data_IF_272936430304
#
_entry.id   IF_272936430304
#
_cell.length_a   1.000
_cell.length_b   1.000
_cell.length_c   1.000
_cell.angle_alpha   90.00
_cell.angle_beta   90.00
_cell.angle_gamma   90.00
#
_symmetry.space_group_name_H-M   'P 1'
#
loop_
_entity.id
_entity.type
_entity.pdbx_description
1 polymer ?
#
# COMPACT_ATOMS: atom_id res chain seq x y z
N UNK A 1 42.07 -33.74 -40.01
CA UNK A 1 40.60 -35.15 -40.39
C UNK A 1 40.05 -35.14 -38.44
N UNK A 2 39.31 -34.47 -38.60
CA UNK A 2 38.26 -34.40 -37.58
C UNK A 2 37.44 -35.42 -36.94
N UNK A 3 37.34 -36.07 -36.19
CA UNK A 3 36.08 -36.86 -35.70
C UNK A 3 35.61 -36.43 -34.34
N UNK A 4 34.33 -35.63 -34.83
CA UNK A 4 33.21 -35.13 -33.84
C UNK A 4 33.47 -36.21 -32.29
N UNK A 5 33.40 -35.78 -31.10
CA UNK A 5 33.01 -36.07 -30.07
C UNK A 5 31.39 -35.12 -29.81
N UNK A 6 30.56 -35.46 -30.36
CA UNK A 6 29.32 -34.67 -29.89
C UNK A 6 29.18 -35.76 -28.23
N UNK A 7 28.88 -34.38 -27.61
CA UNK A 7 28.49 -34.41 -26.38
C UNK A 7 26.90 -34.64 -26.39
N UNK A 8 26.60 -35.75 -26.06
CA UNK A 8 25.16 -35.66 -25.60
C UNK A 8 24.62 -35.08 -24.54
N UNK A 9 23.96 -33.82 -24.80
CA UNK A 9 23.60 -33.31 -23.92
C UNK A 9 22.35 -34.06 -23.43
N UNK A 10 22.19 -35.11 -22.56
CA UNK A 10 21.10 -35.37 -21.83
C UNK A 10 20.63 -34.30 -21.06
N UNK A 11 19.28 -34.24 -21.60
CA UNK A 11 18.19 -33.22 -21.32
C UNK A 11 17.97 -33.38 -19.85
N UNK A 12 18.23 -32.58 -18.84
CA UNK A 12 17.89 -33.23 -17.78
C UNK A 12 16.70 -33.17 -17.49
N UNK A 13 16.20 -33.90 -16.69
CA UNK A 13 14.18 -34.30 -16.65
C UNK A 13 13.98 -33.13 -15.61
N UNK A 14 13.20 -32.71 -16.31
CA UNK A 14 11.88 -31.45 -15.82
C UNK A 14 11.71 -31.64 -14.57
N UNK A 15 12.20 -30.48 -13.88
CA UNK A 15 12.60 -30.49 -12.31
C UNK A 15 10.88 -30.74 -12.23
N UNK A 16 10.36 -31.84 -11.24
CA UNK A 16 8.92 -31.81 -11.17
C UNK A 16 8.55 -30.35 -10.10
N UNK A 17 8.47 -29.62 -10.58
CA UNK A 17 7.40 -28.36 -9.53
C UNK A 17 6.74 -29.69 -8.12
N UNK A 18 7.26 -29.52 -7.14
CA UNK A 18 6.40 -30.20 -6.05
C UNK A 18 4.92 -29.76 -5.60
N UNK A 19 4.70 -28.66 -6.30
CA UNK A 19 3.50 -27.97 -6.32
C UNK A 19 2.65 -28.64 -7.74
N UNK A 20 3.03 -29.46 -8.74
CA UNK A 20 2.66 -29.92 -9.71
C UNK A 20 1.79 -31.63 -9.15
N UNK A 21 2.51 -31.85 -7.61
CA UNK A 21 1.90 -33.07 -7.20
C UNK A 21 -0.20 -32.40 -7.13
N UNK A 22 -0.21 -31.34 -6.66
CA UNK A 22 -1.13 -30.57 -6.31
C UNK A 22 -2.36 -29.99 -7.69
N UNK A 23 -2.18 -30.75 -8.99
CA UNK A 23 -2.83 -29.95 -10.15
C UNK A 23 -4.02 -29.90 -10.09
N UNK A 24 -4.70 -31.09 -9.39
CA UNK A 24 -6.46 -31.06 -9.29
C UNK A 24 -6.62 -29.67 -8.46
N UNK A 25 -5.72 -29.00 -7.69
CA UNK A 25 -6.85 -27.57 -6.94
C UNK A 25 -6.18 -26.69 -7.31
N UNK A 26 -6.58 -26.28 -8.38
CA UNK A 26 -5.98 -24.75 -8.80
C UNK A 26 -6.20 -23.75 -8.22
N UNK A 27 -7.13 -23.60 -7.06
CA UNK A 27 -7.41 -22.36 -6.37
C UNK A 27 -6.01 -22.65 -5.43
N UNK A 28 -5.59 -23.88 -4.71
CA UNK A 28 -5.20 -23.63 -3.85
C UNK A 28 -3.59 -24.01 -4.00
N UNK A 29 -3.36 -24.30 -5.42
CA UNK A 29 -1.84 -24.31 -6.09
C UNK A 29 -1.38 -22.59 -6.33
N UNK A 30 -2.29 -21.89 -6.73
CA UNK A 30 -2.30 -20.29 -6.97
C UNK A 30 -2.19 -19.63 -5.67
N UNK A 31 -3.34 -20.39 -4.66
CA UNK A 31 -3.36 -19.25 -3.62
C UNK A 31 -1.82 -19.62 -2.92
N UNK A 32 -1.28 -21.02 -2.38
CA UNK A 32 0.04 -21.24 -1.96
C UNK A 32 1.10 -20.26 -2.76
N UNK A 33 1.18 -20.64 -3.99
CA UNK A 33 2.38 -19.67 -4.56
C UNK A 33 2.35 -18.19 -4.32
N UNK A 34 1.52 -17.83 -4.58
CA UNK A 34 0.66 -16.06 -4.09
C UNK A 34 1.63 -16.32 -2.60
N UNK A 35 1.19 -17.05 -1.92
CA UNK A 35 1.74 -16.85 -0.15
C UNK A 35 2.98 -16.86 -0.54
N UNK A 36 3.77 -17.85 -0.93
CA UNK A 36 5.42 -17.88 -1.47
C UNK A 36 5.87 -16.55 -1.63
N UNK A 37 5.76 -15.87 -3.03
CA UNK A 37 5.97 -14.87 -3.27
C UNK A 37 5.84 -13.46 -2.55
N UNK A 38 4.21 -13.69 -1.77
CA UNK A 38 4.35 -12.54 -0.70
C UNK A 38 5.14 -12.92 0.60
N UNK A 39 5.60 -14.19 1.04
CA UNK A 39 6.89 -14.26 1.84
C UNK A 39 8.60 -13.96 1.46
N UNK A 40 8.56 -14.19 0.19
CA UNK A 40 9.39 -13.90 -0.12
C UNK A 40 9.76 -12.25 -0.69
N UNK A 41 8.78 -11.40 -0.57
CA UNK A 41 8.74 -9.99 -0.45
C UNK A 41 8.77 -9.66 0.46
N UNK A 42 8.15 -10.01 1.69
CA UNK A 42 8.55 -9.88 3.10
C UNK A 42 9.56 -9.70 3.61
N UNK A 43 10.80 -11.29 2.82
CA UNK A 43 12.01 -11.39 3.34
C UNK A 43 13.05 -10.43 2.44
N UNK A 44 12.50 -9.98 1.11
CA UNK A 44 13.03 -8.82 0.58
C UNK A 44 13.33 -7.56 1.21
N UNK A 45 11.96 -7.10 1.76
CA UNK A 45 11.68 -5.57 2.35
C UNK A 45 12.68 -5.64 3.53
N UNK A 46 12.42 -6.84 4.42
CA UNK A 46 13.08 -6.96 5.37
C UNK A 46 14.70 -7.32 5.80
N UNK A 47 15.01 -7.32 5.09
CA UNK A 47 16.52 -7.23 4.55
C UNK A 47 17.16 -6.07 4.57
N UNK A 48 16.63 -4.72 4.24
CA UNK A 48 16.57 -3.48 4.35
C UNK A 48 16.84 -3.06 5.82
N UNK A 49 16.28 -3.61 6.93
CA UNK A 49 16.52 -3.53 8.47
C UNK A 49 18.25 -4.23 8.57
N UNK A 50 18.35 -3.50 9.80
CA UNK A 50 19.46 -4.14 10.43
C UNK A 50 19.18 -5.05 11.28
N UNK A 51 19.87 -5.95 11.96
CA UNK A 51 19.65 -7.58 12.26
C UNK A 51 19.72 -7.15 13.66
N UNK A 52 19.70 -5.82 14.61
CA UNK A 52 19.53 -5.83 15.74
C UNK A 52 17.96 -4.92 15.90
N UNK A 53 17.22 -5.01 14.24
CA UNK A 53 15.74 -4.45 14.73
C UNK A 53 15.29 -6.05 15.16
N UNK A 54 14.15 -5.65 16.09
CA UNK A 54 13.36 -6.85 16.33
C UNK A 54 12.09 -6.96 15.39
N UNK A 55 12.00 -5.73 14.85
CA UNK A 55 10.36 -6.15 13.65
C UNK A 55 11.26 -6.84 12.51
N UNK A 56 12.22 -7.06 11.83
CA UNK A 56 13.53 -7.88 11.07
C UNK A 56 12.58 -9.57 11.49
N UNK A 57 12.67 -10.06 12.40
CA UNK A 57 12.73 -11.32 12.90
C UNK A 57 11.43 -11.05 13.24
N UNK A 58 10.65 -10.82 13.76
CA UNK A 58 9.14 -10.85 13.93
C UNK A 58 8.43 -10.81 12.52
N UNK A 59 8.43 -10.22 11.38
CA UNK A 59 7.90 -10.26 10.37
C UNK A 59 8.32 -11.60 9.53
N UNK A 60 9.08 -11.64 10.15
CA UNK A 60 10.26 -13.50 9.24
C UNK A 60 9.40 -14.64 9.75
N UNK A 61 9.45 -14.72 11.03
CA UNK A 61 8.68 -15.49 11.78
C UNK A 61 7.28 -15.55 11.09
N UNK A 62 6.38 -14.69 11.54
CA UNK A 62 5.14 -14.65 11.33
C UNK A 62 4.72 -15.06 10.33
N UNK A 63 5.19 -14.59 8.54
CA UNK A 63 5.03 -14.44 7.77
C UNK A 63 5.44 -16.27 7.22
N UNK A 64 6.86 -17.15 7.60
CA UNK A 64 6.61 -18.70 7.83
C UNK A 64 5.71 -19.27 8.58
N UNK A 65 5.25 -18.37 9.74
CA UNK A 65 4.27 -19.21 9.84
C UNK A 65 2.54 -19.45 8.88
N UNK A 66 2.48 -18.05 8.77
CA UNK A 66 1.77 -18.31 7.73
C UNK A 66 1.75 -19.04 6.45
N UNK A 67 3.14 -19.00 6.16
CA UNK A 67 3.31 -19.77 5.04
C UNK A 67 3.10 -21.63 4.78
N UNK A 68 3.51 -21.72 6.31
CA UNK A 68 3.23 -23.30 6.78
C UNK A 68 1.92 -23.49 6.93
N UNK A 69 0.96 -22.44 7.61
CA UNK A 69 -0.48 -22.70 7.45
C UNK A 69 -1.48 -22.76 6.55
N UNK A 70 -0.86 -22.01 5.11
CA UNK A 70 -1.52 -21.98 4.18
C UNK A 70 -0.83 -23.31 3.60
N UNK A 71 -0.19 -24.36 3.53
CA UNK A 71 -0.29 -25.66 3.29
C UNK A 71 -1.35 -26.44 3.85
N UNK A 72 -1.75 -26.20 5.03
CA UNK A 72 -3.16 -27.13 5.67
C UNK A 72 -4.58 -26.87 4.89
N UNK A 73 -4.35 -25.73 3.88
CA UNK A 73 -6.03 -25.30 2.76
C UNK A 73 -6.50 -26.83 2.51
N UNK A 74 -5.13 -27.34 1.42
CA UNK A 74 -5.58 -29.04 1.16
C UNK A 74 -6.35 -29.93 1.68
N UNK A 75 -6.31 -29.60 3.05
CA UNK A 75 -6.86 -30.92 3.56
C UNK A 75 -8.23 -30.37 4.85
N UNK A 76 -8.74 -29.10 4.44
CA UNK A 76 -9.18 -28.03 4.79
C UNK A 76 -11.37 -28.79 4.28
N UNK A 77 -11.81 -29.77 4.92
CA UNK A 77 -12.79 -29.98 4.46
C UNK A 77 -13.87 -28.60 3.57
N UNK A 78 -15.06 -28.49 2.96
CA UNK A 78 -15.85 -27.38 2.39
C UNK A 78 -16.72 -27.07 3.47
N UNK A 79 -16.96 -27.95 4.64
CA UNK A 79 -17.10 -27.06 6.10
C UNK A 79 -16.65 -26.18 7.36
N UNK A 80 -14.96 -26.49 6.61
CA UNK A 80 -14.40 -26.01 7.33
C UNK A 80 -13.59 -24.76 6.76
N UNK A 81 -13.99 -24.61 5.60
CA UNK A 81 -13.50 -23.47 5.06
C UNK A 81 -13.51 -22.13 5.28
N UNK A 82 -15.01 -21.95 5.99
CA UNK A 82 -15.01 -20.29 6.47
C UNK A 82 -13.95 -20.50 7.77
N UNK A 83 -13.94 -20.88 8.64
CA UNK A 83 -12.72 -21.29 9.82
C UNK A 83 -11.45 -20.96 9.30
N UNK A 84 -11.33 -21.41 8.17
CA UNK A 84 -9.58 -21.44 7.86
C UNK A 84 -9.70 -19.98 7.20
N UNK A 85 -10.56 -19.46 6.10
CA UNK A 85 -10.46 -18.28 5.85
C UNK A 85 -10.15 -17.17 6.89
N UNK A 86 -10.96 -17.26 8.08
CA UNK A 86 -10.95 -16.58 8.91
C UNK A 86 -9.74 -16.33 9.89
N UNK A 87 -9.08 -17.80 9.56
CA UNK A 87 -7.70 -17.78 10.23
C UNK A 87 -6.68 -17.22 9.48
N UNK A 88 -6.37 -17.11 7.95
CA UNK A 88 -6.16 -16.88 7.75
C UNK A 88 -5.97 -15.19 7.33
N UNK A 89 -7.05 -14.83 7.52
CA UNK A 89 -7.44 -12.94 7.61
C UNK A 89 -6.69 -12.60 8.58
N UNK A 90 -6.57 -13.56 10.08
CA UNK A 90 -6.30 -12.87 11.12
C UNK A 90 -4.73 -12.94 10.92
N UNK A 91 -3.81 -14.11 10.42
CA UNK A 91 -2.61 -14.06 10.04
C UNK A 91 -2.07 -12.70 9.30
N UNK A 92 -2.76 -12.17 8.45
CA UNK A 92 -2.89 -11.26 7.29
C UNK A 92 -2.84 -9.86 8.14
N UNK A 93 -3.87 -9.89 8.84
CA UNK A 93 -3.81 -8.73 9.62
C UNK A 93 -2.75 -8.39 10.30
N UNK A 94 -2.37 -9.48 11.02
CA UNK A 94 -1.32 -9.63 11.92
C UNK A 94 -0.04 -8.92 11.35
N UNK A 95 0.25 -9.89 10.01
CA UNK A 95 1.38 -9.20 9.09
C UNK A 95 1.20 -8.04 8.44
N UNK A 96 0.12 -7.34 8.12
CA UNK A 96 -0.65 -6.22 7.56
C UNK A 96 -0.21 -5.05 8.63
N UNK A 97 -0.35 -5.25 9.83
CA UNK A 97 -0.33 -4.17 11.23
C UNK A 97 1.35 -4.15 11.18
N UNK A 98 2.15 -5.10 11.56
CA UNK A 98 3.51 -5.20 11.76
C UNK A 98 4.36 -4.16 10.47
N UNK A 99 3.85 -4.29 9.59
CA UNK A 99 4.51 -3.94 8.15
C UNK A 99 4.28 -2.02 8.30
N UNK A 100 2.58 -2.05 8.80
CA UNK A 100 2.31 -0.89 8.65
C UNK A 100 3.07 -0.24 10.12
N UNK A 101 3.34 -0.22 11.27
CA UNK A 101 4.55 -0.23 12.41
C UNK A 101 5.64 0.16 11.71
N UNK A 102 6.24 -0.93 10.85
CA UNK A 102 7.51 -1.05 9.96
C UNK A 102 7.58 0.26 9.66
N UNK A 103 6.70 0.74 8.80
CA UNK A 103 6.16 1.87 7.90
C UNK A 103 6.19 3.34 8.66
N UNK A 104 5.71 3.31 9.72
CA UNK A 104 5.76 4.42 10.49
C UNK A 104 6.76 4.87 11.18
N UNK A 105 7.48 3.80 11.64
CA UNK A 105 8.78 3.80 12.32
C UNK A 105 9.77 3.71 10.66
N UNK A 106 9.68 4.41 9.84
CA UNK A 106 10.53 4.37 9.16
C UNK A 106 11.18 3.24 8.42
N UNK A 107 11.35 2.21 8.99
CA UNK A 107 11.75 1.10 8.54
C UNK A 107 11.62 0.86 7.46
N UNK A 108 10.38 0.84 6.48
CA UNK A 108 10.29 0.13 5.86
C UNK A 108 9.50 1.38 4.48
N UNK A 109 9.66 1.96 3.72
CA UNK A 109 8.66 2.33 2.60
C UNK A 109 7.56 3.06 2.51
N UNK A 110 6.75 3.63 2.67
CA UNK A 110 5.22 3.93 1.91
C UNK A 110 4.32 3.17 0.97
N UNK A 111 5.90 2.74 -0.33
CA UNK A 111 5.62 2.60 -1.47
C UNK A 111 5.71 0.92 -1.14
N UNK A 112 6.07 0.16 -0.06
CA UNK A 112 6.82 -0.86 -0.08
C UNK A 112 5.04 -1.24 0.76
N UNK A 113 5.34 -1.09 1.61
CA UNK A 113 3.94 -0.98 2.30
C UNK A 113 2.91 -1.04 1.82
N UNK A 114 2.53 0.03 0.66
CA UNK A 114 0.93 -0.50 -0.07
C UNK A 114 1.36 -1.49 -0.59
N UNK A 115 2.06 -1.58 -1.93
CA UNK A 115 1.68 -2.58 -2.28
C UNK A 115 2.05 -4.16 -1.87
N UNK A 116 2.45 -4.35 -0.28
CA UNK A 116 2.22 -5.38 0.31
C UNK A 116 0.88 -5.59 1.18
N UNK A 117 0.50 -4.55 1.58
CA UNK A 117 -0.44 -4.36 2.15
C UNK A 117 -1.94 -4.87 0.76
N UNK A 118 -1.84 -4.79 -0.16
CA UNK A 118 -2.99 -4.89 -1.71
C UNK A 118 -2.74 -6.54 -1.86
N UNK A 119 -1.45 -6.97 -1.85
CA UNK A 119 -1.19 -8.20 -2.32
C UNK A 119 -1.56 -8.99 -1.12
N UNK A 120 -1.24 -8.38 0.03
CA UNK A 120 -1.87 -9.68 1.08
C UNK A 120 -3.83 -9.73 1.02
N UNK A 121 -3.98 -8.76 0.79
CA UNK A 121 -5.60 -8.29 1.10
C UNK A 121 -6.55 -9.24 -0.74
N UNK A 122 -5.69 -9.25 -1.60
CA UNK A 122 -5.71 -9.88 -2.72
C UNK A 122 -5.26 -11.62 -2.50
N UNK A 123 -4.64 -11.87 -1.60
CA UNK A 123 -4.59 -13.59 -1.12
C UNK A 123 -5.79 -13.71 -0.38
N UNK A 124 -6.71 -12.80 0.26
CA UNK A 124 -7.54 -13.34 0.84
C UNK A 124 -8.46 -13.42 -0.20
N UNK A 125 -8.80 -12.56 -0.86
CA UNK A 125 -9.70 -12.58 -1.52
C UNK A 125 -9.65 -14.29 -2.93
N UNK A 126 -8.67 -14.78 -2.78
CA UNK A 126 -8.57 -15.84 -3.70
C UNK A 126 -8.79 -16.85 -2.48
N UNK A 127 -8.78 -17.31 -1.31
CA UNK A 127 -8.91 -18.22 -0.26
C UNK A 127 -10.65 -17.63 0.31
N UNK A 128 -11.45 -16.44 -0.85
CA UNK A 128 -12.84 -16.45 -0.28
C UNK A 128 -13.27 -16.34 -1.70
N UNK A 129 -12.60 -16.76 -2.83
CA UNK A 129 -13.14 -16.99 -3.61
C UNK A 129 -13.79 -18.39 -4.46
N UNK A 130 -13.74 -19.22 -3.49
CA UNK A 130 -14.60 -20.26 -3.69
C UNK A 130 -16.62 -20.75 -3.35
N UNK A 131 -16.23 -18.95 -2.88
CA UNK A 131 -18.03 -18.46 -1.94
C UNK A 131 -18.87 -18.41 -3.33
N UNK A 132 -19.57 -19.53 -3.62
CA UNK A 132 -20.71 -18.71 -4.27
C UNK A 132 -21.33 -17.48 -4.03
N UNK A 133 -21.90 -16.47 -5.09
CA UNK A 133 -22.36 -15.62 -5.27
C UNK A 133 -23.49 -14.90 -3.94
N UNK A 134 -23.57 -14.92 -3.14
CA UNK A 134 -24.34 -14.42 -2.34
C UNK A 134 -23.51 -14.22 -0.43
N UNK A 135 -22.90 -12.82 -0.81
CA UNK A 135 -22.74 -11.79 0.34
C UNK A 135 -22.16 -10.77 0.47
N UNK A 136 -22.53 -10.02 -0.42
CA UNK A 136 -22.62 -8.06 -0.89
C UNK A 136 -23.08 -7.77 0.94
N UNK A 137 -22.43 -8.14 1.89
CA UNK A 137 -22.87 -8.42 3.17
C UNK A 137 -21.43 -8.37 4.01
N UNK A 138 -21.38 -6.88 4.89
CA UNK A 138 -20.17 -6.09 5.24
C UNK A 138 -18.99 -5.56 4.46
N UNK A 139 -19.52 -4.51 4.05
CA UNK A 139 -18.66 -3.60 3.62
C UNK A 139 -18.58 -2.65 5.77
N UNK A 140 -17.52 -2.45 5.75
CA UNK A 140 -17.32 -1.98 7.15
C UNK A 140 -17.45 -0.45 7.05
N UNK A 141 -18.12 -0.38 8.18
CA UNK A 141 -19.07 0.90 8.03
C UNK A 141 -18.21 1.61 8.63
N UNK A 142 -17.92 3.45 7.84
CA UNK A 142 -16.94 4.26 8.88
C UNK A 142 -16.71 4.40 10.52
N UNK A 143 -18.11 3.60 10.74
CA UNK A 143 -18.62 3.77 12.01
C UNK A 143 -17.41 2.68 13.04
N UNK A 144 -17.24 1.67 12.23
CA UNK A 144 -16.60 -0.18 12.99
C UNK A 144 -15.45 0.98 13.40
N UNK A 145 -14.62 2.03 13.05
CA UNK A 145 -13.34 2.26 13.87
C UNK A 145 -14.06 3.21 15.18
N UNK A 146 -15.02 3.50 15.44
CA UNK A 146 -15.30 3.99 16.70
C UNK A 146 -15.59 3.89 18.11
N UNK A 147 -14.26 3.49 18.54
CA UNK A 147 -14.11 2.57 19.67
C UNK A 147 -14.98 3.18 20.97
N UNK A 148 -16.21 2.62 21.08
CA UNK A 148 -17.26 3.13 21.86
C UNK A 148 -16.48 2.37 23.49
N UNK A 149 -16.09 3.27 24.05
CA UNK A 149 -16.35 3.26 25.71
C UNK A 149 -16.94 2.94 26.10
N UNK A 150 -17.78 1.79 26.84
CA UNK A 150 -18.18 1.76 27.75
C UNK A 150 -18.32 2.51 28.83
N UNK A 151 -19.50 3.55 28.91
CA UNK A 151 -19.30 4.28 29.96
C UNK A 151 -20.60 3.95 30.94
N UNK A 152 -20.29 3.76 32.28
CA UNK A 152 -21.60 2.90 33.28
C UNK A 152 -22.73 4.18 32.80
N UNK A 153 -23.95 3.60 32.76
CA UNK A 153 -25.68 3.78 33.22
C UNK A 153 -25.33 4.83 34.25
N UNK A 154 -25.90 6.11 34.04
CA UNK A 154 -26.14 7.64 35.30
C UNK A 154 -27.40 7.43 34.76
N UNK A 155 -28.66 6.86 35.26
CA UNK A 155 -29.85 7.15 35.38
C UNK A 155 -30.21 9.00 35.36
N UNK A 156 -31.06 8.80 34.83
CA UNK A 156 -32.00 10.34 34.93
C UNK A 156 -33.13 10.55 34.07
N UNK A 157 -34.28 10.63 34.76
CA UNK A 157 -35.77 9.94 34.11
C UNK A 157 -36.57 11.23 34.10
N UNK A 158 -37.69 11.28 33.71
CA UNK A 158 -38.75 11.86 33.35
C UNK A 158 -39.23 11.95 31.56
N UNK A 159 -40.27 11.51 31.17
CA UNK A 159 -41.33 11.23 31.19
C UNK A 159 -42.08 12.22 30.42
N UNK A 160 -43.24 11.96 29.50
CA UNK A 160 -44.29 12.39 28.59
C UNK A 160 -44.20 13.24 27.81
N UNK A 161 -45.31 13.74 26.73
CA UNK A 161 -46.07 12.88 26.45
C UNK A 161 -46.36 13.01 24.68
N UNK A 162 -46.84 12.72 23.66
CA UNK A 162 -47.61 12.57 22.54
C UNK A 162 -48.99 13.86 22.66
N UNK A 163 -49.41 15.05 21.79
CA UNK A 163 -49.75 14.26 20.81
C UNK A 163 -50.27 15.63 19.57
N UNK A 164 -49.69 15.04 18.56
CA UNK A 164 -50.76 15.56 16.97
C UNK A 164 -51.38 16.97 16.84
N UNK A 165 -50.68 17.49 15.81
CA UNK A 165 -51.38 18.07 14.59
C UNK A 165 -50.91 19.61 14.28
N UNK A 166 -50.91 19.95 13.37
CA UNK A 166 -51.50 20.77 12.28
C UNK A 166 -50.81 22.46 13.19
N UNK A 167 -49.84 23.19 12.21
CA UNK A 167 -50.48 24.00 10.91
C UNK A 167 -49.82 25.02 11.12
N UNK A 168 -49.17 25.86 9.40
CA UNK A 168 -49.22 27.22 8.75
C UNK A 168 -47.50 27.52 8.80
N UNK A 169 -47.16 27.96 7.68
CA UNK A 169 -47.06 28.74 7.40
C UNK A 169 -46.36 29.73 7.68
N UNK A 170 -45.32 30.26 7.57
CA UNK A 170 -45.37 31.74 6.92
C UNK A 170 -43.42 32.28 6.89
N UNK A 171 -43.22 32.34 5.71
CA UNK A 171 -42.74 33.47 5.02
C UNK A 171 -41.20 34.56 5.97
N UNK A 172 -39.95 34.04 5.55
CA UNK A 172 -38.94 34.90 5.49
C UNK A 172 -39.18 36.26 5.73
N UNK A 173 -38.11 36.89 6.06
CA UNK A 173 -37.20 37.99 5.71
C UNK A 173 -35.21 37.57 5.50
N UNK A 174 -35.45 37.82 4.32
CA UNK A 174 -33.98 38.20 4.61
C UNK A 174 -33.07 39.39 5.15
N UNK A 175 -31.81 38.72 5.83
CA UNK A 175 -31.22 40.21 6.13
C UNK A 175 -29.24 39.54 5.31
N UNK A 176 -29.14 40.34 4.37
CA UNK A 176 -27.68 40.75 4.10
C UNK A 176 -27.38 41.10 4.94
N UNK A 177 -25.82 40.89 5.38
CA UNK A 177 -25.22 41.30 4.96
C UNK A 177 -23.37 40.64 5.85
N UNK A 178 -22.83 40.45 4.61
CA UNK A 178 -21.05 40.25 5.01
C UNK A 178 -20.60 39.64 6.27
N UNK A 179 -19.35 38.61 5.29
CA UNK A 179 -18.04 38.56 4.74
C UNK A 179 -17.31 38.13 6.46
N UNK A 180 -16.72 36.76 6.51
CA UNK A 180 -15.63 37.09 7.28
C UNK A 180 -15.04 35.41 6.44
N UNK A 181 -14.54 35.83 5.46
CA UNK A 181 -12.93 34.31 5.07
C UNK A 181 -12.56 34.29 6.48
N UNK A 182 -12.29 32.61 6.76
CA UNK A 182 -11.07 32.55 6.96
C UNK A 182 -10.70 31.50 6.77
N UNK A 183 -9.38 30.90 5.10
CA UNK A 183 -8.97 29.99 4.82
C UNK A 183 -8.32 29.51 5.98
N UNK A 184 -8.11 28.25 6.79
CA UNK A 184 -6.84 27.79 7.30
C UNK A 184 -7.26 25.85 6.74
N UNK A 185 -6.35 25.11 6.16
CA UNK A 185 -5.73 23.98 6.10
C UNK A 185 -5.45 24.09 4.71
N UNK A 186 -5.03 24.88 4.23
CA UNK A 186 -4.16 24.42 2.97
C UNK A 186 -2.66 25.15 3.30
N UNK A 187 -1.72 25.08 2.67
CA UNK A 187 -0.57 26.02 2.91
C UNK A 187 0.45 25.49 4.04
N UNK A 188 1.22 24.74 4.40
CA UNK A 188 2.58 24.03 4.43
C UNK A 188 3.36 23.53 3.76
N UNK A 189 2.51 22.11 3.49
CA UNK A 189 3.05 21.82 1.96
C UNK A 189 3.20 21.90 1.06
N UNK A 190 2.45 23.65 0.45
CA UNK A 190 2.17 23.71 -0.92
C UNK A 190 3.18 24.62 -1.10
N UNK A 191 3.60 25.17 0.15
CA UNK A 191 4.41 26.32 0.24
C UNK A 191 6.14 25.56 0.46
N UNK A 192 5.98 25.08 0.86
CA UNK A 192 7.33 24.04 0.54
C UNK A 192 7.38 23.67 -0.28
N UNK A 193 6.49 23.21 -0.88
CA UNK A 193 6.50 22.59 -2.96
C UNK A 193 7.10 23.88 -3.62
N UNK A 194 6.21 25.08 -3.52
CA UNK A 194 6.31 25.97 -4.73
C UNK A 194 7.93 27.08 -4.18
N UNK A 195 8.74 27.01 -2.98
CA UNK A 195 10.10 27.36 -2.81
C UNK A 195 11.43 26.23 -3.27
N UNK A 196 11.08 24.89 -2.86
CA UNK A 196 11.68 23.83 -3.65
C UNK A 196 11.59 24.17 -5.01
N UNK A 197 10.75 23.99 -5.97
CA UNK A 197 10.19 24.49 -7.45
C UNK A 197 11.24 25.77 -7.83
N UNK A 198 10.80 26.96 -6.78
CA UNK A 198 11.70 27.73 -7.47
C UNK A 198 13.12 27.85 -7.03
N UNK A 199 13.37 27.37 -6.59
CA UNK A 199 15.17 26.64 -6.28
C UNK A 199 15.47 25.99 -7.31
N UNK A 200 14.59 24.99 -7.86
CA UNK A 200 14.98 24.37 -9.06
C UNK A 200 15.25 24.93 -10.05
N UNK A 201 14.47 25.99 -10.11
CA UNK A 201 13.93 27.00 -11.57
C UNK A 201 14.97 27.74 -11.52
N UNK A 202 15.98 28.05 -10.57
CA UNK A 202 16.82 29.00 -10.03
C UNK A 202 18.09 28.59 -10.39
N UNK A 203 18.56 27.04 -9.73
CA UNK A 203 19.48 26.53 -10.59
C UNK A 203 19.72 26.19 -11.63
N UNK A 204 18.52 25.91 -12.24
CA UNK A 204 18.42 25.00 -13.87
C UNK A 204 19.12 26.72 -14.87
N UNK A 205 18.33 27.69 -14.01
CA UNK A 205 18.77 29.34 -15.06
C UNK A 205 20.22 29.59 -15.14
N UNK A 206 21.32 29.08 -13.84
CA UNK A 206 22.63 29.46 -13.45
C UNK A 206 23.54 28.88 -14.14
N UNK A 207 23.10 27.26 -14.43
CA UNK A 207 23.87 26.78 -15.09
C UNK A 207 22.77 25.70 -16.50
N UNK A 208 23.62 25.64 -17.57
CA UNK A 208 22.63 25.01 -19.15
C UNK A 208 22.27 23.59 -18.71
N UNK A 209 22.70 22.80 -18.25
CA UNK A 209 22.30 21.46 -17.87
C UNK A 209 22.86 21.08 -16.72
N UNK A 210 21.98 20.17 -15.51
CA UNK A 210 22.16 19.23 -14.37
C UNK A 210 21.47 18.42 -14.04
N UNK A 211 22.40 17.43 -13.49
CA UNK A 211 21.73 16.16 -13.34
C UNK A 211 20.73 16.11 -11.89
N UNK A 212 20.25 14.69 -11.87
CA UNK A 212 19.45 14.68 -10.55
C UNK A 212 20.29 14.57 -9.37
N UNK A 213 22.01 14.48 -9.24
CA UNK A 213 22.44 14.80 -8.31
C UNK A 213 23.01 15.50 -8.29
N UNK A 214 23.18 16.79 -8.86
CA UNK A 214 23.50 17.97 -8.97
C UNK A 214 22.30 18.86 -7.79
N UNK A 215 21.45 18.69 -8.16
CA UNK A 215 20.07 19.19 -8.00
C UNK A 215 19.98 18.59 -6.40
N UNK A 216 19.74 17.30 -6.38
CA UNK A 216 20.16 17.01 -4.77
C UNK A 216 20.99 17.39 -3.84
N UNK A 217 22.08 17.55 -4.63
CA UNK A 217 22.97 17.96 -3.72
C UNK A 217 23.07 19.31 -3.04
N UNK A 218 22.41 20.28 -3.54
CA UNK A 218 22.21 21.65 -3.25
C UNK A 218 20.24 21.84 -2.29
N UNK A 219 19.53 20.69 -2.78
CA UNK A 219 17.90 20.16 -2.04
C UNK A 219 18.10 19.42 -1.34
N UNK A 220 18.68 19.86 0.23
CA UNK A 220 19.18 18.84 1.47
C UNK A 220 17.80 18.23 2.12
N UNK A 221 16.66 18.86 1.99
CA UNK A 221 15.28 18.73 2.51
C UNK A 221 15.11 17.92 1.85
N UNK A 222 15.21 17.33 0.74
CA UNK A 222 14.01 16.26 -0.29
C UNK A 222 15.44 15.21 -0.91
N UNK A 223 14.77 13.67 -0.98
CA UNK A 223 15.43 12.52 -1.42
C UNK A 223 15.22 13.34 -3.44
N UNK A 224 16.69 12.57 -3.59
CA UNK A 224 16.78 12.57 -5.48
C UNK A 224 15.34 11.75 -6.57
N UNK A 225 14.20 11.23 -5.53
CA UNK A 225 12.85 10.93 -5.97
C UNK A 225 11.92 11.84 -5.92
N UNK A 226 11.96 12.87 -5.23
CA UNK A 226 11.14 13.82 -4.77
C UNK A 226 11.65 14.79 -5.86
N UNK A 227 12.92 15.38 -6.21
CA UNK A 227 13.67 16.19 -6.92
C UNK A 227 13.10 15.54 -8.58
N UNK A 228 13.20 13.99 -8.75
CA UNK A 228 12.70 13.47 -10.07
C UNK A 228 11.43 13.92 -10.58
N UNK A 229 10.55 13.50 -9.12
CA UNK A 229 8.72 13.86 -9.45
C UNK A 229 8.54 15.39 -10.02
N UNK A 230 9.50 16.32 -9.55
CA UNK A 230 9.05 17.47 -9.61
C UNK A 230 9.51 17.80 -11.31
N UNK A 231 11.12 17.54 -10.95
CA UNK A 231 11.62 17.32 -12.26
C UNK A 231 10.36 17.30 -13.51
N UNK A 232 10.01 16.08 -13.64
CA UNK A 232 8.93 15.36 -14.14
C UNK A 232 7.59 16.58 -14.65
N UNK A 233 7.53 16.97 -12.98
CA UNK A 233 6.22 17.81 -13.33
C UNK A 233 6.98 19.55 -14.19
N UNK A 234 7.95 19.55 -13.90
CA UNK A 234 8.59 20.44 -15.00
C UNK A 234 8.60 20.25 -16.62
N UNK A 235 8.78 18.59 -16.92
CA UNK A 235 8.47 18.15 -18.08
C UNK A 235 7.09 18.47 -18.64
N UNK A 236 6.40 17.74 -18.04
CA UNK A 236 4.84 17.70 -18.24
C UNK A 236 4.44 19.30 -18.28
N UNK A 237 4.57 20.00 -18.32
CA UNK A 237 4.50 21.14 -17.74
C UNK A 237 5.34 22.01 -18.97
N UNK A 238 5.84 21.39 -19.98
CA UNK A 238 6.95 21.83 -20.95
C UNK A 238 8.50 22.76 -20.63
N UNK A 239 8.09 22.96 -19.48
CA UNK A 239 9.32 24.16 -18.53
C UNK A 239 10.86 23.58 -18.71
N UNK A 240 10.60 22.08 -18.58
CA UNK A 240 12.01 21.75 -18.60
C UNK A 240 12.04 20.63 -19.65
N UNK A 241 13.22 20.94 -20.63
CA UNK A 241 13.45 19.41 -21.32
C UNK A 241 14.55 18.12 -20.83
N UNK A 242 14.27 16.72 -20.80
CA UNK A 242 15.13 16.31 -20.50
C UNK A 242 16.25 15.61 -21.53
N UNK A 243 17.42 15.03 -21.66
CA UNK A 243 18.96 14.33 -22.85
C UNK A 243 19.14 13.64 -22.10
N UNK A 244 19.61 12.51 -22.25
CA UNK A 244 19.95 11.52 -21.75
C UNK A 244 19.14 10.05 -21.49
N UNK A 245 19.52 8.90 -20.93
CA UNK A 245 18.92 7.71 -20.59
C UNK A 245 18.74 7.38 -19.26
N UNK A 246 18.01 7.23 -18.15
CA UNK A 246 17.60 6.80 -16.87
C UNK A 246 18.85 7.78 -16.04
N UNK A 247 19.75 7.23 -15.32
CA UNK A 247 20.24 7.85 -14.34
C UNK A 247 21.34 9.16 -14.74
N UNK A 248 21.60 8.97 -16.48
CA UNK A 248 22.28 9.91 -16.84
C UNK A 248 21.45 10.86 -17.74
N UNK A 249 20.48 11.17 -17.18
CA UNK A 249 19.36 12.02 -17.66
C UNK A 249 19.81 13.21 -17.48
N UNK A 250 19.96 14.76 -17.99
CA UNK A 250 20.25 16.20 -18.07
C UNK A 250 19.01 16.65 -17.98
N UNK A 251 19.08 17.63 -17.09
CA UNK A 251 17.55 18.75 -17.57
C UNK A 251 17.92 19.83 -18.00
N UNK A 252 17.95 20.93 -18.45
CA UNK A 252 17.94 22.22 -19.13
C UNK A 252 16.39 22.75 -18.98
N UNK A 253 16.37 24.24 -19.59
CA UNK A 253 15.47 24.90 -19.66
C UNK A 253 14.92 24.80 -20.99
N UNK A 254 13.40 24.56 -20.90
CA UNK A 254 12.97 24.66 -22.56
C UNK A 254 12.87 25.91 -22.93
N UNK A 255 13.28 26.34 -24.04
CA UNK A 255 13.59 27.54 -25.02
C UNK A 255 13.22 27.84 -25.78
#
# INVERSE_FOLDING_TARGET
MDSDKKTNLEIAPKTLDPVSYFEQDGDFVVAFKKTEKLASAVYIVTNLLSDNEPMKWTLRKKVSEFLSFSLSYKDVSDSAKNSFVYSAKSFVLEIVSLLEVSMRGGLISTMNFGILKQEFNNLISIYSSSESHDSKGNIISENFFDVVRPNTPSESRYIGSTPTSLSVQNRVPEYTQKSVNNPQIKDKEDEKKSLRQTTILALLRRKKELTIKDIASVIKDCSEKTVQRELNTFIANGVLKRSGVRRWSKYSLNN
#
